data_IF_882817389402
#
_entry.id   IF_882817389402
#
_cell.length_a   1.000
_cell.length_b   1.000
_cell.length_c   1.000
_cell.angle_alpha   90.00
_cell.angle_beta   90.00
_cell.angle_gamma   90.00
#
_symmetry.space_group_name_H-M   'P 1'
#
loop_
_entity.id
_entity.type
_entity.pdbx_description
1 polymer ?
#
# COMPACT_ATOMS: atom_id res chain seq x y z
N UNK A 1 0.05 32.68 1.45
CA UNK A 1 -0.50 31.48 2.45
C UNK A 1 0.19 30.19 1.60
N UNK A 2 1.31 29.61 2.01
CA UNK A 2 1.19 28.14 1.24
C UNK A 2 0.93 27.29 2.27
N UNK A 3 0.29 26.17 2.06
CA UNK A 3 -0.61 25.39 2.04
C UNK A 3 0.34 24.58 3.50
N UNK A 4 0.00 23.87 4.36
CA UNK A 4 0.60 22.97 5.49
C UNK A 4 0.50 22.00 4.44
N UNK A 5 1.78 21.42 4.04
CA UNK A 5 2.03 20.04 3.73
C UNK A 5 1.71 18.84 4.96
N UNK A 6 0.44 18.22 4.89
CA UNK A 6 0.53 17.24 5.31
C UNK A 6 1.79 16.32 5.67
N UNK A 7 2.18 16.43 6.30
CA UNK A 7 3.18 15.16 6.90
C UNK A 7 2.53 13.68 6.66
N UNK A 8 2.84 13.11 5.19
CA UNK A 8 2.53 11.57 5.20
C UNK A 8 2.32 10.73 6.62
N UNK A 9 1.17 10.63 6.86
CA UNK A 9 0.60 9.81 7.78
C UNK A 9 0.98 8.35 7.85
N UNK A 10 1.71 7.79 6.91
CA UNK A 10 2.61 6.73 6.64
C UNK A 10 3.68 6.36 6.91
N UNK A 11 4.60 5.18 6.87
CA UNK A 11 5.76 4.92 7.32
C UNK A 11 6.60 4.74 6.22
N UNK A 12 6.01 4.43 5.29
CA UNK A 12 6.64 4.21 3.85
C UNK A 12 5.62 4.19 2.73
N UNK A 13 5.94 4.23 1.57
CA UNK A 13 4.81 4.63 0.10
C UNK A 13 5.80 3.42 -1.03
N UNK A 14 4.70 2.99 -1.88
CA UNK A 14 5.18 1.88 -2.84
C UNK A 14 4.50 2.45 -3.89
N UNK A 15 4.60 2.99 -4.66
CA UNK A 15 4.29 3.50 -6.26
C UNK A 15 4.44 2.29 -7.53
N UNK A 16 4.03 1.22 -7.53
CA UNK A 16 3.86 -0.04 -8.24
C UNK A 16 3.91 0.29 -9.83
N UNK A 17 3.44 1.60 -10.10
CA UNK A 17 3.37 1.59 -11.84
C UNK A 17 5.10 2.25 -12.14
N UNK A 18 6.22 2.17 -11.08
CA UNK A 18 7.86 2.56 -11.29
C UNK A 18 8.45 1.38 -11.78
N UNK A 19 7.70 0.12 -11.08
CA UNK A 19 8.45 -0.89 -11.11
C UNK A 19 7.81 -2.40 -12.35
N UNK A 20 8.36 -2.70 -13.41
CA UNK A 20 8.07 -3.67 -13.73
C UNK A 20 7.26 -4.89 -13.41
N UNK A 21 6.34 -5.44 -14.11
CA UNK A 21 5.21 -6.46 -13.30
C UNK A 21 5.66 -7.23 -12.71
N UNK A 22 6.61 -7.92 -12.99
CA UNK A 22 7.93 -8.88 -12.24
C UNK A 22 8.60 -9.00 -11.13
N UNK A 23 8.72 -7.21 -10.56
CA UNK A 23 9.59 -6.67 -9.40
C UNK A 23 8.55 -6.38 -8.68
N UNK A 24 7.45 -6.01 -9.21
CA UNK A 24 6.25 -4.78 -8.25
C UNK A 24 5.73 -6.00 -7.43
N UNK A 25 5.61 -6.45 -7.20
CA UNK A 25 5.02 -8.03 -6.13
C UNK A 25 5.75 -8.11 -5.29
N UNK A 26 7.23 -8.21 -5.48
CA UNK A 26 8.87 -8.61 -4.59
C UNK A 26 8.81 -6.94 -3.61
N UNK A 27 9.18 -5.98 -4.47
CA UNK A 27 9.09 -4.79 -3.53
C UNK A 27 7.56 -4.12 -2.58
N UNK A 28 6.50 -4.55 -3.34
CA UNK A 28 5.03 -4.30 -1.88
C UNK A 28 5.45 -4.98 -0.83
N UNK A 29 5.91 -6.18 -0.93
CA UNK A 29 5.88 -7.19 0.15
C UNK A 29 6.82 -7.29 1.18
N UNK A 30 8.16 -6.64 0.63
CA UNK A 30 9.07 -6.62 0.88
C UNK A 30 9.10 -5.31 1.97
N UNK A 31 8.19 -4.50 1.64
CA UNK A 31 8.17 -3.01 1.77
C UNK A 31 7.10 -3.15 3.50
N UNK A 32 5.62 -4.29 3.24
CA UNK A 32 4.99 -4.24 3.74
C UNK A 32 5.30 -4.70 5.15
N UNK A 33 6.64 -6.00 4.64
CA UNK A 33 7.24 -6.83 5.55
C UNK A 33 8.13 -5.67 6.82
N UNK A 34 8.68 -4.98 6.18
CA UNK A 34 9.51 -4.07 7.25
C UNK A 34 8.83 -3.28 7.93
N UNK A 35 7.16 -2.94 7.99
CA UNK A 35 6.79 -2.33 8.80
C UNK A 35 6.71 -2.60 10.24
N UNK A 36 6.57 -2.02 11.11
CA UNK A 36 6.25 -2.54 12.72
C UNK A 36 4.54 -2.48 13.00
N UNK A 37 4.38 -3.07 13.82
CA UNK A 37 3.34 -3.53 14.64
C UNK A 37 2.75 -1.46 14.62
N UNK A 38 1.78 -1.38 14.38
CA UNK A 38 0.88 0.23 14.13
C UNK A 38 0.80 1.30 13.11
N UNK A 39 2.24 0.68 11.85
CA UNK A 39 2.79 1.08 11.30
C UNK A 39 1.91 1.03 10.02
N UNK A 40 1.84 1.67 8.89
CA UNK A 40 1.27 1.77 7.85
C UNK A 40 1.77 2.21 6.62
N UNK A 41 1.94 1.50 5.47
CA UNK A 41 2.17 2.22 3.86
C UNK A 41 1.12 2.31 3.14
N UNK A 42 1.17 3.44 2.12
CA UNK A 42 0.59 3.58 0.92
C UNK A 42 1.61 3.15 -0.38
N UNK A 43 0.06 2.41 -1.28
CA UNK A 43 0.19 1.31 -2.54
C UNK A 43 -0.38 2.67 -3.44
N UNK A 44 0.61 2.80 -4.51
CA UNK A 44 -0.30 3.48 -5.87
C UNK A 44 -0.33 2.73 -6.92
N UNK A 45 -1.22 2.32 -7.58
CA UNK A 45 -1.07 1.49 -8.42
C UNK A 45 -2.20 1.78 -9.97
N UNK A 46 -1.99 1.57 -10.69
CA UNK A 46 -2.37 1.42 -12.13
C UNK A 46 -3.80 0.83 -12.11
N UNK A 47 -4.14 -0.44 -11.60
CA UNK A 47 -5.52 -1.00 -11.74
C UNK A 47 -5.54 -1.34 -10.27
N UNK A 48 -6.61 -1.61 -9.84
CA UNK A 48 -7.52 -2.75 -8.44
C UNK A 48 -6.55 -3.09 -7.96
N UNK A 49 -5.63 -3.15 -6.73
CA UNK A 49 -5.04 -4.47 -6.04
C UNK A 49 -5.61 -5.21 -5.43
N UNK A 50 -6.61 -5.83 -5.76
CA UNK A 50 -8.03 -6.77 -4.82
C UNK A 50 -7.10 -7.96 -4.80
N UNK A 51 -6.09 -8.59 -5.94
CA UNK A 51 -5.56 -9.96 -6.17
C UNK A 51 -4.60 -9.83 -4.96
N UNK A 52 -3.82 -8.91 -4.64
CA UNK A 52 -3.30 -8.64 -3.34
C UNK A 52 -3.72 -8.50 -1.62
N UNK A 53 -4.66 -7.88 -1.83
CA UNK A 53 -5.80 -8.03 -0.66
C UNK A 53 -6.11 -9.36 -0.87
N UNK A 54 -6.33 -9.87 -1.48
CA UNK A 54 -6.72 -11.73 -0.85
C UNK A 54 -5.70 -12.24 -1.16
N UNK A 55 -4.18 -12.39 -1.64
CA UNK A 55 -3.21 -12.72 -0.71
C UNK A 55 -2.44 -12.68 0.45
N UNK A 56 -2.47 -11.17 0.63
CA UNK A 56 -2.64 -10.68 2.75
C UNK A 56 -3.20 -11.14 3.38
N UNK A 57 -4.77 -11.53 2.83
CA UNK A 57 -5.91 -12.25 3.85
C UNK A 57 -5.34 -13.25 4.00
N UNK A 58 -4.85 -14.15 2.88
CA UNK A 58 -4.53 -15.27 3.13
C UNK A 58 -3.39 -15.56 4.04
N UNK A 59 -1.91 -14.75 3.77
CA UNK A 59 -0.89 -15.27 4.73
C UNK A 59 -1.11 -14.39 5.86
N UNK A 60 -1.82 -13.42 5.93
CA UNK A 60 -1.54 -12.56 7.24
C UNK A 60 -3.17 -12.32 7.72
N UNK A 61 -3.60 -13.04 7.77
CA UNK A 61 -4.92 -13.36 8.29
C UNK A 61 -5.13 -12.59 9.83
N UNK A 62 -5.75 -11.64 10.27
CA UNK A 62 -5.97 -10.52 11.62
C UNK A 62 -4.71 -9.81 11.93
N UNK A 63 -3.80 -9.97 10.69
CA UNK A 63 -2.60 -9.55 11.04
C UNK A 63 -2.11 -7.69 10.39
N UNK A 64 -3.25 -7.76 9.46
CA UNK A 64 -3.09 -6.08 8.70
C UNK A 64 -4.80 -5.48 8.39
N UNK A 65 -4.40 -3.98 8.01
CA UNK A 65 -6.24 -3.34 7.82
C UNK A 65 -5.26 -3.09 6.66
N UNK A 66 -6.96 -2.91 5.98
CA UNK A 66 -6.89 -2.50 4.43
C UNK A 66 -7.74 -0.77 4.22
N UNK A 67 -7.26 -0.12 3.18
CA UNK A 67 -8.67 0.66 3.22
C UNK A 67 -7.82 1.43 1.87
N UNK A 68 -9.37 1.89 1.20
CA UNK A 68 -9.23 2.38 -0.02
C UNK A 68 -8.76 4.02 0.20
N UNK A 69 -7.86 4.70 -0.43
CA UNK A 69 -7.55 6.06 -0.10
C UNK A 69 -8.33 6.72 -1.91
N UNK A 70 -7.91 6.08 -2.53
CA UNK A 70 -8.94 6.37 -4.05
C UNK A 70 -9.30 5.16 -4.72
N UNK A 71 -10.16 4.79 -5.82
CA UNK A 71 -10.65 3.98 -6.69
C UNK A 71 -10.67 4.84 -7.77
N UNK A 72 -10.13 3.84 -8.52
CA UNK A 72 -9.53 4.50 -9.52
C UNK A 72 -11.16 5.20 -11.18
N UNK A 73 -10.53 5.30 -12.16
CA UNK A 73 -10.08 4.37 -13.09
C UNK A 73 -8.77 5.03 -13.28
N UNK A 74 -8.03 6.26 -12.97
CA UNK A 74 -7.12 7.07 -13.12
C UNK A 74 -6.20 6.17 -12.21
N UNK A 75 -6.29 5.65 -11.32
CA UNK A 75 -5.02 5.61 -10.06
C UNK A 75 -5.84 4.75 -9.15
N UNK A 76 -5.30 3.69 -8.23
CA UNK A 76 -5.88 3.38 -7.16
C UNK A 76 -4.55 3.58 -5.92
N UNK A 77 -5.45 3.88 -5.13
CA UNK A 77 -4.29 4.14 -3.65
C UNK A 77 -4.75 3.27 -2.79
N UNK A 78 -3.90 2.70 -1.66
CA UNK A 78 -4.42 2.03 -0.98
C UNK A 78 -3.41 2.56 0.08
N UNK A 79 -4.25 1.88 1.47
CA UNK A 79 -3.43 2.40 2.84
C UNK A 79 -3.42 0.77 3.18
N UNK A 80 -2.05 -0.11 3.79
CA UNK A 80 -2.21 -1.20 4.08
C UNK A 80 -1.23 -0.91 5.20
N UNK A 81 -1.75 -1.35 6.79
CA UNK A 81 -1.85 -1.33 8.42
C UNK A 81 -1.16 -2.75 8.36
N UNK A 82 -0.22 -2.52 9.44
CA UNK A 82 0.17 -3.80 9.95
C UNK A 82 -0.17 -3.98 11.66
N UNK A 83 -0.74 -4.89 11.85
CA UNK A 83 -1.27 -5.03 13.48
C UNK A 83 -0.69 -5.75 14.30
#
# INVERSE_FOLDING_TARGET
MKGRRAMSNFAASVDARKYPPREKHAVIFDTYGKLKSGEKMELVNDHDPKPLYYQLSAEESGKFEWEYLEQGPEVWRVSIGKK
#
